data_IF_813193940856
#
_entry.id   IF_813193940856
#
_cell.length_a   1.000
_cell.length_b   1.000
_cell.length_c   1.000
_cell.angle_alpha   90.00
_cell.angle_beta   90.00
_cell.angle_gamma   90.00
#
_symmetry.space_group_name_H-M   'P 1'
#
loop_
_entity.id
_entity.type
_entity.pdbx_description
1 polymer ?
#
# COMPACT_ATOMS: atom_id res chain seq x y z
N UNK A 1 34.68 -7.66 16.13
CA UNK A 1 34.52 -8.85 17.00
C UNK A 1 35.44 -10.18 16.53
N UNK A 2 34.94 -10.08 15.43
CA UNK A 2 35.94 -11.46 14.80
C UNK A 2 37.59 -11.33 14.75
N UNK A 3 37.40 -9.54 14.03
CA UNK A 3 39.27 -9.11 13.98
C UNK A 3 39.87 -9.27 15.28
N UNK A 4 38.95 -9.34 16.83
CA UNK A 4 39.95 -8.82 18.03
C UNK A 4 40.10 -10.35 18.50
N UNK A 5 39.28 -11.48 18.14
CA UNK A 5 39.62 -12.99 18.43
C UNK A 5 40.87 -13.19 17.50
N UNK A 6 40.97 -12.80 16.22
CA UNK A 6 41.83 -13.19 15.04
C UNK A 6 43.27 -12.70 15.52
N UNK A 7 43.20 -11.42 16.16
CA UNK A 7 44.35 -10.85 16.67
C UNK A 7 44.92 -11.57 18.21
N UNK A 8 44.20 -12.23 18.84
CA UNK A 8 44.42 -12.98 19.96
C UNK A 8 45.18 -14.17 19.81
N UNK A 9 44.49 -15.00 18.46
CA UNK A 9 45.40 -16.21 18.28
C UNK A 9 46.63 -16.01 17.37
N UNK A 10 46.73 -14.81 16.78
CA UNK A 10 47.96 -14.55 15.53
C UNK A 10 48.83 -13.83 16.71
N UNK A 11 48.57 -13.44 18.14
CA UNK A 11 49.49 -13.14 19.35
C UNK A 11 50.02 -14.55 19.88
N UNK A 12 51.34 -14.83 19.08
CA UNK A 12 51.75 -15.77 19.56
C UNK A 12 52.66 -15.38 21.09
N UNK A 13 52.22 -15.99 22.29
CA UNK A 13 52.67 -15.92 23.29
C UNK A 13 51.50 -15.85 24.71
N UNK A 14 50.18 -15.93 24.03
CA UNK A 14 49.55 -16.06 25.31
C UNK A 14 48.43 -17.60 24.98
N UNK A 15 48.38 -17.92 24.45
CA UNK A 15 47.70 -19.49 23.92
C UNK A 15 48.37 -20.33 23.98
N UNK A 16 48.27 -21.47 25.59
CA UNK A 16 49.13 -22.85 24.98
C UNK A 16 48.06 -23.54 24.35
N UNK A 17 48.97 -24.78 23.80
CA UNK A 17 48.19 -25.50 23.27
C UNK A 17 47.51 -26.50 23.59
N UNK A 18 47.51 -26.41 24.42
CA UNK A 18 45.45 -27.15 24.85
C UNK A 18 44.50 -26.34 25.25
N UNK A 19 44.29 -24.61 25.22
CA UNK A 19 43.73 -23.80 25.09
C UNK A 19 43.25 -23.15 23.97
N UNK A 20 44.06 -23.99 22.74
CA UNK A 20 43.86 -23.55 21.57
C UNK A 20 41.99 -23.99 20.62
N UNK A 21 41.82 -25.41 20.89
CA UNK A 21 40.55 -26.21 21.10
C UNK A 21 39.30 -25.05 21.28
N UNK A 22 39.38 -24.64 22.77
CA UNK A 22 38.47 -23.52 23.23
C UNK A 22 38.44 -22.22 22.62
N UNK A 23 39.33 -21.36 22.35
CA UNK A 23 39.31 -20.30 21.34
C UNK A 23 38.48 -20.68 20.27
N UNK A 24 38.98 -21.49 19.49
CA UNK A 24 38.38 -21.77 18.31
C UNK A 24 37.00 -22.14 18.46
N UNK A 25 36.04 -23.06 19.40
CA UNK A 25 35.23 -23.10 19.68
C UNK A 25 34.17 -21.59 19.87
N UNK A 26 34.95 -20.86 20.50
CA UNK A 26 34.23 -19.47 21.00
C UNK A 26 34.00 -18.57 19.83
N UNK A 27 35.42 -18.65 19.06
CA UNK A 27 35.51 -18.34 17.40
C UNK A 27 34.39 -18.65 16.76
N UNK A 28 34.54 -20.02 16.46
CA UNK A 28 33.01 -20.91 15.52
C UNK A 28 31.75 -20.13 16.02
N UNK A 29 31.53 -20.19 17.37
CA UNK A 29 29.76 -19.68 17.90
C UNK A 29 29.56 -17.74 17.40
N UNK A 30 30.86 -17.50 17.82
CA UNK A 30 30.77 -16.07 17.61
C UNK A 30 30.43 -15.85 15.97
N UNK A 31 31.07 -16.54 15.18
CA UNK A 31 30.75 -16.83 13.74
C UNK A 31 29.33 -16.88 13.29
N UNK A 32 28.68 -17.64 13.75
CA UNK A 32 27.68 -18.50 13.59
C UNK A 32 26.72 -17.82 14.05
N UNK A 33 26.65 -16.98 15.21
CA UNK A 33 25.85 -16.07 16.04
C UNK A 33 26.21 -14.72 15.27
N UNK A 34 26.66 -13.94 14.85
CA UNK A 34 26.82 -13.24 13.24
C UNK A 34 26.39 -13.33 12.13
N UNK A 35 26.28 -15.18 11.59
CA UNK A 35 25.75 -15.34 10.36
C UNK A 35 24.49 -15.25 10.64
N UNK A 36 23.43 -16.02 12.42
CA UNK A 36 22.22 -15.61 12.25
C UNK A 36 21.91 -14.63 12.36
N UNK A 37 22.46 -13.42 12.95
CA UNK A 37 21.99 -12.28 13.17
C UNK A 37 21.88 -11.43 12.04
N UNK A 38 22.57 -11.82 10.96
CA UNK A 38 22.67 -11.28 9.88
C UNK A 38 21.27 -11.59 9.06
N UNK A 39 21.23 -13.14 8.82
CA UNK A 39 20.11 -13.63 8.30
C UNK A 39 18.91 -13.12 8.87
N UNK A 40 18.43 -12.92 10.48
CA UNK A 40 17.42 -12.23 10.87
C UNK A 40 16.81 -10.98 9.94
N UNK A 41 18.06 -10.17 10.13
CA UNK A 41 17.90 -8.81 9.92
C UNK A 41 17.53 -8.70 8.16
N UNK A 42 17.93 -10.07 7.52
CA UNK A 42 17.43 -9.84 6.28
C UNK A 42 16.18 -10.27 6.14
N UNK A 43 15.81 -11.14 6.77
CA UNK A 43 14.08 -11.61 6.85
C UNK A 43 13.37 -10.79 7.27
N UNK A 44 13.90 -9.47 8.26
CA UNK A 44 12.86 -8.71 9.10
C UNK A 44 12.88 -7.60 7.96
N UNK A 45 13.74 -7.16 7.17
CA UNK A 45 13.94 -6.14 6.30
C UNK A 45 13.17 -6.59 5.00
N UNK A 46 12.87 -8.18 4.90
CA UNK A 46 11.62 -8.63 3.90
C UNK A 46 10.34 -8.49 4.24
N UNK A 47 9.85 -8.93 5.32
CA UNK A 47 9.28 -8.78 6.11
C UNK A 47 8.19 -7.34 6.14
N UNK A 48 9.44 -6.77 6.61
CA UNK A 48 9.07 -4.99 6.41
C UNK A 48 8.55 -4.48 5.07
N UNK A 49 9.30 -4.70 4.00
CA UNK A 49 8.95 -4.74 2.47
C UNK A 49 7.63 -4.96 2.51
N UNK A 50 7.59 -6.54 2.39
CA UNK A 50 6.66 -7.05 2.38
C UNK A 50 4.88 -5.96 2.93
N UNK A 51 4.96 -5.96 4.66
CA UNK A 51 4.18 -5.10 5.44
C UNK A 51 3.77 -3.99 4.36
N UNK A 52 4.71 -3.24 4.08
CA UNK A 52 4.90 -1.83 3.65
C UNK A 52 3.81 -2.17 1.88
N UNK A 53 3.87 -3.27 1.76
CA UNK A 53 3.94 -3.67 -0.14
C UNK A 53 1.92 -4.03 0.33
N UNK A 54 1.85 -4.42 1.19
CA UNK A 54 0.39 -5.10 1.68
C UNK A 54 -0.41 -3.45 2.11
N UNK A 55 0.40 -2.44 3.22
CA UNK A 55 0.11 -1.57 2.93
C UNK A 55 -0.88 -0.78 1.81
N UNK A 56 0.15 -0.90 0.85
CA UNK A 56 0.04 0.14 0.07
C UNK A 56 -0.83 -0.50 -1.21
N UNK A 57 -1.22 -1.88 -1.14
CA UNK A 57 -2.29 -2.69 -1.96
C UNK A 57 -3.62 -2.18 -1.03
N UNK A 58 -3.51 -2.47 0.52
CA UNK A 58 -4.81 -1.89 1.03
C UNK A 58 -4.96 -0.77 0.71
N UNK A 59 -4.52 0.58 0.53
CA UNK A 59 -4.61 1.58 0.71
C UNK A 59 -5.02 2.40 -1.38
N UNK A 60 -4.89 1.35 -1.91
CA UNK A 60 -4.88 1.40 -3.60
C UNK A 60 -6.71 1.29 -3.93
N UNK A 61 -7.14 -0.43 -2.80
CA UNK A 61 -8.42 -0.88 -3.21
C UNK A 61 -9.19 0.25 -2.23
N UNK A 62 -8.82 0.94 -0.71
CA UNK A 62 -9.83 1.72 -0.55
C UNK A 62 -9.94 3.35 -1.62
N UNK A 63 -8.66 3.79 -2.37
CA UNK A 63 -8.60 4.75 -3.07
C UNK A 63 -9.34 4.30 -4.09
N UNK A 64 -9.88 3.31 -4.93
CA UNK A 64 -10.56 2.75 -5.25
C UNK A 64 -11.77 2.90 -4.88
N UNK A 65 -12.40 2.65 -3.95
CA UNK A 65 -13.78 2.64 -3.99
C UNK A 65 -13.73 4.18 -3.21
N UNK A 66 -13.11 4.60 -2.80
CA UNK A 66 -13.46 5.85 -2.15
C UNK A 66 -13.68 6.80 -3.41
N UNK A 67 -12.83 6.93 -4.46
CA UNK A 67 -12.87 7.41 -5.76
C UNK A 67 -14.22 7.32 -6.82
N UNK A 68 -14.38 5.81 -6.65
CA UNK A 68 -15.79 5.50 -7.43
C UNK A 68 -17.18 6.20 -6.82
N UNK A 69 -16.85 6.16 -5.65
CA UNK A 69 -18.33 6.66 -4.96
C UNK A 69 -18.63 8.26 -4.71
N UNK A 70 -17.19 8.35 -5.19
CA UNK A 70 -17.50 10.36 -4.98
C UNK A 70 -17.56 10.63 -6.70
N UNK A 71 -17.13 9.76 -7.26
CA UNK A 71 -17.18 9.55 -8.97
C UNK A 71 -18.82 9.61 -9.17
N UNK A 72 -19.91 8.72 -8.81
CA UNK A 72 -21.08 8.09 -8.55
C UNK A 72 -22.04 9.84 -8.08
N UNK A 73 -21.62 10.15 -6.99
CA UNK A 73 -22.43 11.56 -6.51
C UNK A 73 -21.99 12.30 -7.16
N UNK A 74 -20.70 12.83 -7.93
CA UNK A 74 -20.39 14.04 -8.32
C UNK A 74 -21.46 14.36 -9.42
N UNK A 75 -21.54 13.39 -10.19
CA UNK A 75 -22.02 13.53 -11.59
C UNK A 75 -23.44 13.86 -11.41
N UNK A 76 -23.82 13.27 -11.10
CA UNK A 76 -25.45 13.93 -10.23
C UNK A 76 -25.31 15.20 -9.64
N UNK A 77 -25.07 15.21 -8.91
CA UNK A 77 -24.81 16.87 -8.34
C UNK A 77 -24.51 17.76 -9.34
N UNK A 78 -23.18 17.50 -10.26
CA UNK A 78 -23.14 18.53 -11.22
C UNK A 78 -24.38 18.96 -12.16
N UNK A 79 -24.99 17.43 -12.61
CA UNK A 79 -26.82 18.08 -13.18
C UNK A 79 -27.49 18.84 -12.64
N UNK A 80 -27.73 18.73 -11.33
CA UNK A 80 -28.12 18.97 -10.16
C UNK A 80 -27.99 20.66 -10.05
N UNK A 81 -26.34 20.86 -10.07
CA UNK A 81 -25.99 22.35 -10.26
C UNK A 81 -26.50 23.00 -11.05
N UNK A 82 -26.18 22.42 -12.39
CA UNK A 82 -26.81 23.39 -13.88
C UNK A 82 -28.07 23.47 -13.94
N UNK A 83 -28.79 22.37 -13.61
CA UNK A 83 -30.24 22.94 -13.63
C UNK A 83 -30.78 23.49 -12.48
N UNK A 84 -29.76 23.70 -11.40
CA UNK A 84 -30.04 24.44 -10.32
C UNK A 84 -29.94 25.68 -10.00
N UNK A 85 -29.20 25.84 -11.44
CA UNK A 85 -28.83 27.56 -11.69
C UNK A 85 -30.43 28.47 -12.03
N UNK A 86 -30.43 29.18 -11.30
CA UNK A 86 -31.96 29.82 -12.09
C UNK A 86 -31.07 31.23 -13.52
N UNK A 87 -31.42 30.56 -14.64
CA UNK A 87 -31.47 30.74 -15.37
C UNK A 87 -33.08 30.78 -16.47
N UNK A 88 -33.11 32.14 -16.40
CA UNK A 88 -34.84 32.68 -16.46
C UNK A 88 -34.76 32.10 -18.41
N UNK A 89 -34.21 31.51 -19.37
CA UNK A 89 -34.23 31.54 -20.64
C UNK A 89 -33.55 30.08 -21.05
N UNK A 90 -33.77 29.00 -20.30
CA UNK A 90 -33.70 27.70 -21.00
C UNK A 90 -34.68 27.12 -22.02
N UNK A 91 -34.38 26.73 -23.51
CA UNK A 91 -35.55 26.61 -23.69
C UNK A 91 -35.87 25.15 -23.68
N UNK A 92 -35.07 24.37 -23.28
CA UNK A 92 -35.53 22.86 -22.47
C UNK A 92 -37.14 23.07 -21.43
N UNK A 93 -37.11 24.62 -20.95
CA UNK A 93 -37.73 24.48 -19.71
C UNK A 93 -39.27 24.67 -20.21
N UNK A 94 -39.89 25.13 -21.48
CA UNK A 94 -40.84 25.02 -22.43
C UNK A 94 -41.51 23.39 -22.69
N UNK A 95 -40.90 22.61 -21.86
CA UNK A 95 -41.61 21.12 -22.06
C UNK A 95 -41.76 20.83 -20.63
N UNK A 96 -42.72 19.90 -20.87
CA UNK A 96 -43.24 19.75 -19.43
C UNK A 96 -42.48 18.17 -19.11
N UNK A 97 -41.55 18.08 -19.57
CA UNK A 97 -40.82 16.74 -19.77
C UNK A 97 -38.90 16.77 -19.28
N UNK A 98 -39.18 18.06 -19.83
CA UNK A 98 -37.43 18.96 -19.24
C UNK A 98 -37.41 18.15 -17.62
N UNK A 99 -37.87 18.29 -17.01
CA UNK A 99 -37.77 17.89 -15.10
C UNK A 99 -37.49 16.77 -14.93
N UNK A 100 -38.23 15.91 -15.81
CA UNK A 100 -38.32 14.60 -15.51
C UNK A 100 -37.16 13.44 -16.15
N UNK A 101 -36.76 14.33 -17.56
CA UNK A 101 -35.44 14.14 -18.23
C UNK A 101 -34.61 14.10 -17.70
N UNK A 102 -34.48 15.49 -17.15
CA UNK A 102 -32.98 15.52 -15.86
C UNK A 102 -32.71 14.56 -14.87
N UNK A 103 -34.12 14.40 -13.86
CA UNK A 103 -34.05 13.53 -13.44
C UNK A 103 -33.90 11.70 -13.74
N UNK A 104 -33.99 11.40 -14.69
CA UNK A 104 -33.92 10.14 -15.74
C UNK A 104 -32.05 10.30 -16.03
N UNK A 105 -31.54 11.31 -16.59
CA UNK A 105 -30.47 11.65 -17.08
C UNK A 105 -29.25 11.54 -15.93
N UNK A 106 -30.24 11.95 -14.20
CA UNK A 106 -28.82 11.68 -13.25
C UNK A 106 -29.32 10.29 -12.91
N UNK A 107 -30.33 9.62 -12.72
CA UNK A 107 -30.05 8.11 -12.19
C UNK A 107 -29.95 7.59 -13.25
N UNK A 108 -29.72 7.50 -14.91
CA UNK A 108 -28.81 6.93 -15.92
C UNK A 108 -27.33 6.87 -15.61
N UNK A 109 -26.82 7.90 -15.25
CA UNK A 109 -25.75 8.37 -15.00
C UNK A 109 -25.11 7.58 -14.04
N UNK A 110 -25.49 7.76 -12.97
CA UNK A 110 -25.08 7.05 -12.42
C UNK A 110 -24.96 5.69 -11.98
N UNK A 111 -26.11 5.30 -12.53
CA UNK A 111 -26.25 3.52 -12.27
C UNK A 111 -25.41 3.42 -13.97
N UNK A 112 -24.97 4.12 -15.00
CA UNK A 112 -23.70 3.88 -15.81
C UNK A 112 -22.45 3.15 -15.09
N UNK A 113 -22.18 4.47 -14.25
CA UNK A 113 -20.89 4.28 -13.36
C UNK A 113 -20.94 3.67 -12.99
N UNK A 114 -21.89 3.15 -11.78
CA UNK A 114 -21.90 2.14 -10.69
C UNK A 114 -21.98 0.67 -11.58
N UNK A 115 -22.59 0.40 -12.87
CA UNK A 115 -22.50 -0.80 -13.52
C UNK A 115 -20.88 -0.65 -13.65
N UNK A 116 -20.51 0.23 -14.47
CA UNK A 116 -18.97 0.75 -14.52
C UNK A 116 -17.67 -0.13 -14.00
N UNK A 117 -18.20 0.63 -12.44
CA UNK A 117 -17.38 0.37 -11.79
C UNK A 117 -17.27 -0.81 -10.88
N UNK A 118 -18.35 -1.32 -10.89
CA UNK A 118 -18.67 -2.43 -10.18
C UNK A 118 -18.07 -4.09 -11.31
N UNK A 119 -17.97 -3.65 -12.32
CA UNK A 119 -17.82 -4.12 -13.22
C UNK A 119 -15.99 -4.29 -13.54
N UNK A 120 -15.49 -3.20 -13.20
CA UNK A 120 -13.29 -3.46 -12.36
C UNK A 120 -13.27 -3.66 -11.06
N UNK A 121 -14.21 -4.80 -10.41
CA UNK A 121 -13.93 -4.76 -9.23
C UNK A 121 -13.35 -3.50 -8.05
N UNK A 122 -13.90 -2.34 -8.05
CA UNK A 122 -13.37 -0.97 -7.52
C UNK A 122 -14.36 -0.55 -6.81
N UNK A 123 -15.44 -1.74 -6.13
CA UNK A 123 -16.57 -1.56 -5.39
C UNK A 123 -16.48 -2.45 -4.42
#
# INVERSE_FOLDING_TARGET
MREVLDLLMEAKGIVTPTLTPYYRDVLDHTIRTTELMDNIRDLLTAARELQLAQVSNRLNVVMKKVTSWGAIILLPTLIAGIYGMNFRNMPELSWTIGYPLALGLMAVSAFLLYRGFKKRDWL
#
